data_IF_116516204654
#
_entry.id   IF_116516204654
#
_cell.length_a   1.000
_cell.length_b   1.000
_cell.length_c   1.000
_cell.angle_alpha   90.00
_cell.angle_beta   90.00
_cell.angle_gamma   90.00
#
_symmetry.space_group_name_H-M   'P 1'
#
loop_
_entity.id
_entity.type
_entity.pdbx_description
1 polymer ?
#
# COMPACT_ATOMS: atom_id res chain seq x y z
N UNK A 1 -29.38 28.87 -47.60
CA UNK A 1 -30.67 29.07 -47.41
C UNK A 1 -30.43 28.60 -45.67
N UNK A 2 -31.04 29.16 -44.95
CA UNK A 2 -31.43 28.47 -43.66
C UNK A 2 -31.81 27.37 -42.47
N UNK A 3 -31.11 26.94 -42.11
CA UNK A 3 -31.15 27.73 -40.32
C UNK A 3 -30.14 27.61 -39.15
N UNK A 4 -29.61 28.53 -38.62
CA UNK A 4 -29.14 28.59 -37.06
C UNK A 4 -29.99 28.06 -36.19
N UNK A 5 -29.25 26.92 -35.28
CA UNK A 5 -30.06 26.46 -34.11
C UNK A 5 -28.95 27.01 -32.73
N UNK A 6 -29.30 27.70 -32.26
CA UNK A 6 -28.32 28.13 -30.95
C UNK A 6 -29.18 27.80 -30.21
N UNK A 7 -28.25 26.82 -29.51
CA UNK A 7 -28.86 26.30 -27.70
C UNK A 7 -28.48 27.10 -26.56
N UNK A 8 -29.88 27.39 -26.75
CA UNK A 8 -29.36 28.39 -24.61
C UNK A 8 -28.72 27.86 -23.49
N UNK A 9 -28.16 28.44 -23.00
CA UNK A 9 -26.69 28.09 -22.37
C UNK A 9 -27.91 28.40 -20.64
N UNK A 10 -27.91 27.52 -20.12
CA UNK A 10 -29.10 27.39 -18.57
C UNK A 10 -28.14 28.10 -17.49
N UNK A 11 -28.32 29.63 -16.54
CA UNK A 11 -27.35 29.98 -15.77
C UNK A 11 -26.99 29.01 -14.50
N UNK A 12 -25.66 28.98 -14.51
CA UNK A 12 -26.09 27.73 -12.96
C UNK A 12 -26.32 28.96 -11.46
N UNK A 13 -26.76 28.12 -10.97
CA UNK A 13 -27.47 28.25 -9.65
C UNK A 13 -26.99 28.27 -8.74
N UNK A 14 -26.93 29.49 -8.27
CA UNK A 14 -25.98 30.18 -7.04
C UNK A 14 -25.70 29.68 -5.78
N UNK A 15 -24.64 28.83 -5.39
CA UNK A 15 -25.00 28.17 -4.04
C UNK A 15 -24.49 29.29 -3.08
N UNK A 16 -25.55 29.24 -1.81
CA UNK A 16 -25.60 29.87 -0.81
C UNK A 16 -23.86 29.68 0.10
N UNK A 17 -23.27 30.97 -0.01
CA UNK A 17 -22.31 31.11 0.69
C UNK A 17 -22.67 31.22 2.18
N UNK A 18 -22.60 30.02 2.88
CA UNK A 18 -22.56 29.97 4.43
C UNK A 18 -21.21 30.75 4.92
N UNK A 19 -21.51 31.50 5.52
CA UNK A 19 -20.69 32.24 6.50
C UNK A 19 -20.36 31.79 7.88
N UNK A 20 -18.77 30.69 7.24
CA UNK A 20 -18.35 30.18 8.64
C UNK A 20 -18.50 30.96 9.28
N UNK A 21 -18.49 31.28 10.72
CA UNK A 21 -18.00 31.89 12.06
C UNK A 21 -16.19 32.14 11.95
N UNK A 22 -15.70 33.10 11.94
CA UNK A 22 -14.15 33.16 11.66
C UNK A 22 -13.97 33.13 13.09
N UNK A 23 -13.41 31.63 13.09
CA UNK A 23 -12.79 31.34 14.00
C UNK A 23 -10.91 32.18 14.55
N UNK A 24 -11.94 32.94 15.32
CA UNK A 24 -10.16 33.68 16.42
C UNK A 24 -9.56 32.27 17.56
N UNK A 25 -8.10 32.59 16.80
CA UNK A 25 -7.27 31.94 17.68
C UNK A 25 -7.16 33.23 18.75
N UNK A 26 -7.52 33.64 19.90
CA UNK A 26 -7.27 33.74 21.07
C UNK A 26 -5.66 33.04 21.71
N UNK A 27 -5.10 33.55 22.01
CA UNK A 27 -3.51 33.34 22.35
C UNK A 27 -3.96 32.47 23.49
N UNK A 28 -4.06 30.82 23.74
CA UNK A 28 -4.32 29.82 24.69
C UNK A 28 -2.96 29.74 25.14
N UNK A 29 -2.36 30.43 26.07
CA UNK A 29 -0.91 30.87 27.03
C UNK A 29 -1.18 29.86 27.98
N UNK A 30 -1.96 28.93 28.20
CA UNK A 30 -2.19 27.34 28.81
C UNK A 30 -1.36 26.45 29.15
N UNK A 31 -0.16 26.54 28.02
CA UNK A 31 0.41 24.98 27.97
C UNK A 31 1.87 24.94 28.61
N UNK A 32 1.78 26.50 29.36
CA UNK A 32 3.39 26.27 29.57
C UNK A 32 3.31 26.25 31.34
N UNK A 33 2.48 25.65 31.88
CA UNK A 33 2.20 25.03 33.46
C UNK A 33 2.10 23.67 33.65
N UNK A 34 2.27 23.03 33.07
CA UNK A 34 2.40 21.73 33.45
C UNK A 34 3.76 21.43 33.90
N UNK A 35 3.34 21.72 35.48
CA UNK A 35 4.72 20.88 36.70
C UNK A 35 4.84 19.27 36.52
N UNK A 36 5.50 18.96 35.37
CA UNK A 36 6.11 17.25 35.14
C UNK A 36 6.59 17.06 36.19
N UNK A 37 6.35 16.07 37.04
CA UNK A 37 7.57 15.74 38.08
C UNK A 37 8.59 14.90 37.61
N UNK A 38 10.10 15.25 37.75
CA UNK A 38 10.91 14.71 37.16
C UNK A 38 11.04 13.30 37.55
N UNK A 39 11.71 12.59 36.87
CA UNK A 39 12.02 10.98 37.02
C UNK A 39 13.05 10.83 38.34
N UNK A 40 12.09 10.07 39.24
CA UNK A 40 13.07 9.55 40.43
C UNK A 40 14.10 8.37 40.10
N UNK A 41 15.08 8.06 40.38
CA UNK A 41 16.26 7.20 40.16
C UNK A 41 15.58 5.57 40.89
N UNK A 42 15.45 4.78 40.63
CA UNK A 42 15.21 3.17 40.70
C UNK A 42 16.75 2.97 41.53
N UNK A 43 16.01 2.77 42.84
CA UNK A 43 16.83 1.57 43.58
C UNK A 43 16.25 0.24 43.90
N UNK A 44 16.54 -0.57 43.56
CA UNK A 44 16.50 -1.46 44.13
C UNK A 44 16.69 -2.68 45.37
N UNK A 45 15.22 -3.23 45.94
CA UNK A 45 15.70 -4.44 46.45
C UNK A 45 14.38 -4.92 47.13
N UNK A 46 14.09 -5.99 46.61
CA UNK A 46 13.66 -7.70 47.32
C UNK A 46 12.87 -7.66 49.03
N UNK A 47 11.99 -8.51 48.92
CA UNK A 47 11.03 -9.24 49.15
C UNK A 47 9.76 -8.74 49.91
N UNK A 48 9.14 -9.12 49.40
CA UNK A 48 8.01 -9.21 50.15
C UNK A 48 7.28 -10.73 50.40
N UNK A 49 7.75 -11.52 51.83
CA UNK A 49 6.87 -12.16 52.78
C UNK A 49 5.31 -11.86 52.78
N UNK A 50 4.46 -12.21 52.51
CA UNK A 50 3.15 -11.93 53.31
C UNK A 50 3.24 -12.51 55.00
N UNK A 51 2.69 -11.48 55.35
CA UNK A 51 1.73 -11.55 57.25
C UNK A 51 1.41 -10.70 57.61
N UNK A 52 -0.58 -11.48 57.30
CA UNK A 52 -1.24 -10.82 58.10
C UNK A 52 -1.25 -9.31 58.85
N UNK A 53 -2.11 -8.68 58.61
CA UNK A 53 -3.18 -7.98 59.80
C UNK A 53 -2.36 -7.87 60.98
N UNK A 54 -2.43 -6.40 60.94
CA UNK A 54 -3.34 -5.55 62.67
C UNK A 54 -3.58 -4.50 62.60
N UNK A 55 -4.90 -4.36 63.14
CA UNK A 55 -5.30 -2.89 63.23
C UNK A 55 -4.61 -2.14 64.27
N UNK A 56 -4.53 -0.57 63.94
CA UNK A 56 -4.11 0.37 64.88
C UNK A 56 -4.14 1.85 64.37
N UNK A 57 -5.17 2.62 65.14
CA UNK A 57 -5.49 4.23 65.24
C UNK A 57 -4.78 4.78 65.30
N UNK A 58 -4.10 6.07 64.17
CA UNK A 58 -4.08 6.96 65.10
C UNK A 58 -2.83 7.67 65.25
N UNK A 59 -2.15 8.84 64.33
CA UNK A 59 -1.20 9.78 64.81
C UNK A 59 -0.71 10.78 63.71
N UNK A 60 -1.15 11.82 63.80
CA UNK A 60 -1.17 13.41 62.98
C UNK A 60 0.33 14.07 63.12
N UNK A 61 1.17 13.50 62.45
CA UNK A 61 2.53 13.80 62.80
C UNK A 61 3.11 14.80 60.68
N UNK A 62 2.74 15.98 61.16
CA UNK A 62 3.20 17.08 60.32
C UNK A 62 4.67 17.03 60.76
N UNK A 63 5.60 16.43 60.17
CA UNK A 63 7.11 16.32 59.56
C UNK A 63 7.75 17.85 58.73
N UNK A 64 8.03 18.76 59.27
CA UNK A 64 8.35 19.79 58.90
C UNK A 64 9.37 19.42 57.35
N UNK A 65 9.24 19.54 57.07
CA UNK A 65 10.31 19.46 55.61
C UNK A 65 10.96 21.11 55.51
N UNK A 66 12.49 20.57 55.36
CA UNK A 66 13.57 22.02 55.81
C UNK A 66 13.58 22.45 54.13
N UNK A 67 13.22 23.31 54.23
CA UNK A 67 13.82 24.21 52.69
C UNK A 67 15.05 24.01 52.61
N UNK A 68 15.74 23.35 51.93
CA UNK A 68 17.33 23.42 51.46
C UNK A 68 17.12 24.17 50.32
N UNK A 69 17.85 25.76 50.92
CA UNK A 69 17.89 26.82 49.47
C UNK A 69 18.45 26.32 48.20
N UNK A 70 17.75 26.05 47.22
CA UNK A 70 18.41 25.74 45.39
C UNK A 70 19.22 26.74 45.18
N UNK A 71 20.54 26.72 45.12
CA UNK A 71 21.49 27.08 44.68
C UNK A 71 21.30 27.55 43.08
N UNK A 72 21.02 28.93 42.72
CA UNK A 72 21.22 29.41 41.24
C UNK A 72 21.46 29.20 40.14
N UNK A 73 21.29 28.05 39.55
CA UNK A 73 22.38 27.25 38.63
C UNK A 73 22.82 28.37 37.48
N UNK A 74 24.25 28.72 37.42
CA UNK A 74 24.48 29.37 35.79
C UNK A 74 23.83 29.03 35.16
N UNK A 75 23.30 30.14 34.12
CA UNK A 75 22.47 30.31 32.90
C UNK A 75 23.47 29.74 32.05
N UNK A 76 23.75 28.36 31.27
CA UNK A 76 24.40 27.82 30.28
C UNK A 76 24.22 29.01 29.00
N UNK A 77 25.16 29.27 27.74
CA UNK A 77 24.79 30.14 27.10
C UNK A 77 23.86 30.10 26.27
N UNK A 78 22.93 30.88 26.07
CA UNK A 78 21.66 30.01 24.75
C UNK A 78 23.10 30.23 23.71
N UNK A 79 22.26 28.79 22.92
CA UNK A 79 23.15 28.74 21.48
C UNK A 79 22.36 29.21 20.78
N UNK A 80 23.32 29.96 19.74
CA UNK A 80 22.74 30.69 18.39
C UNK A 80 21.55 29.94 17.72
N UNK A 81 20.60 30.86 17.77
CA UNK A 81 19.04 30.15 16.99
C UNK A 81 19.95 29.79 15.35
N UNK A 82 20.41 29.33 15.03
CA UNK A 82 20.72 28.98 13.39
C UNK A 82 19.54 28.63 12.83
N UNK A 83 19.18 29.45 11.58
CA UNK A 83 17.94 29.86 11.25
C UNK A 83 17.72 28.29 9.95
N UNK A 84 16.84 27.97 9.79
CA UNK A 84 16.59 26.36 9.49
C UNK A 84 16.76 26.94 7.70
N UNK A 85 17.25 25.66 7.34
CA UNK A 85 17.49 25.19 5.74
C UNK A 85 16.66 25.42 5.55
N UNK A 86 15.92 26.20 4.16
CA UNK A 86 15.11 26.04 3.62
C UNK A 86 15.18 24.93 2.10
N UNK A 87 14.29 23.74 2.48
CA UNK A 87 14.51 22.84 1.27
C UNK A 87 14.23 23.35 -0.23
N UNK A 88 13.38 24.81 -0.26
CA UNK A 88 13.14 24.82 -1.70
C UNK A 88 14.32 25.72 -2.49
N UNK A 89 15.46 26.11 -1.45
CA UNK A 89 16.50 27.25 -1.97
C UNK A 89 17.43 26.29 -2.44
N UNK A 90 17.11 24.76 -2.30
CA UNK A 90 18.00 23.47 -3.15
C UNK A 90 18.10 24.29 -4.13
N UNK A 91 18.71 23.80 -5.32
CA UNK A 91 18.44 23.22 -6.66
C UNK A 91 17.58 22.50 -7.22
N UNK A 92 17.51 22.34 -8.31
CA UNK A 92 16.31 21.16 -8.51
C UNK A 92 17.16 19.98 -8.69
N UNK A 93 18.18 19.59 -9.60
CA UNK A 93 18.88 18.66 -9.44
C UNK A 93 19.03 18.30 -7.77
N UNK A 94 19.72 18.82 -7.14
CA UNK A 94 19.46 18.50 -5.60
C UNK A 94 18.13 17.92 -5.26
N UNK A 95 16.95 18.15 -5.18
CA UNK A 95 15.63 18.21 -4.85
C UNK A 95 15.59 16.76 -5.65
N UNK A 96 15.61 16.87 -7.05
CA UNK A 96 15.62 15.10 -7.60
C UNK A 96 16.00 13.81 -7.07
N UNK A 97 17.82 14.28 -6.52
CA UNK A 97 18.28 13.43 -5.73
C UNK A 97 17.42 12.96 -4.59
N UNK A 98 17.20 14.07 -3.45
CA UNK A 98 16.50 14.02 -2.57
C UNK A 98 15.01 13.02 -3.18
N UNK A 99 14.12 13.59 -3.44
CA UNK A 99 13.06 12.54 -4.19
C UNK A 99 13.61 11.22 -4.23
N UNK A 100 14.41 11.20 -5.23
CA UNK A 100 14.50 10.02 -5.45
C UNK A 100 15.19 8.97 -3.95
N UNK A 101 15.84 9.19 -3.77
CA UNK A 101 16.40 8.57 -2.30
C UNK A 101 14.95 8.65 -1.38
N UNK A 102 14.18 9.09 -1.25
CA UNK A 102 13.40 9.27 -0.21
C UNK A 102 12.15 8.90 -0.54
N UNK A 103 11.59 8.59 -1.85
CA UNK A 103 10.58 8.34 -2.40
C UNK A 103 10.46 7.26 -2.96
N UNK A 104 11.49 6.51 -3.87
CA UNK A 104 11.99 5.32 -4.57
C UNK A 104 12.30 4.04 -3.71
N UNK A 105 11.53 3.00 -3.82
CA UNK A 105 12.58 1.77 -2.93
C UNK A 105 13.08 0.77 -4.47
N UNK A 106 14.44 0.37 -4.04
CA UNK A 106 15.20 -0.77 -4.93
C UNK A 106 14.78 -1.33 -5.21
N UNK A 107 13.81 -2.41 -4.57
CA UNK A 107 12.93 -3.63 -4.84
C UNK A 107 11.63 -3.11 -5.33
N UNK A 108 11.05 -1.81 -5.36
CA UNK A 108 9.92 -1.90 -6.14
C UNK A 108 8.66 -1.45 -4.14
N UNK A 109 7.40 -0.66 -4.41
CA UNK A 109 6.90 -0.36 -3.36
C UNK A 109 5.85 -1.93 -2.79
N UNK A 110 6.28 -2.84 -1.90
CA UNK A 110 5.61 -3.76 -1.45
C UNK A 110 4.21 -3.00 -0.41
N UNK A 111 2.91 -3.47 -1.12
CA UNK A 111 1.60 -2.92 0.09
C UNK A 111 1.03 -4.50 0.30
N UNK A 112 0.64 -4.15 1.30
CA UNK A 112 -0.11 -5.65 2.03
C UNK A 112 -0.93 -4.88 2.89
N UNK A 113 -2.39 -5.80 2.01
CA UNK A 113 -3.80 -5.24 3.10
C UNK A 113 -3.76 -5.84 4.04
N UNK A 114 -3.48 -5.28 5.53
CA UNK A 114 -3.54 -5.45 6.86
C UNK A 114 -5.26 -5.13 7.19
N UNK A 115 -5.84 -5.84 8.56
CA UNK A 115 -7.09 -5.65 9.23
C UNK A 115 -6.98 -5.11 10.33
N UNK A 116 -7.03 -3.95 10.53
CA UNK A 116 -6.78 -3.11 11.84
C UNK A 116 -8.22 -2.41 12.28
N UNK A 117 -8.23 -2.94 13.61
CA UNK A 117 -9.92 -2.05 14.22
C UNK A 117 -11.07 -2.57 13.78
N UNK A 118 -11.41 -3.65 12.74
CA UNK A 118 -12.23 -4.13 11.83
C UNK A 118 -12.41 -3.51 10.32
N UNK A 119 -11.30 -2.83 9.96
CA UNK A 119 -10.96 -2.07 8.74
C UNK A 119 -9.75 -2.82 8.29
N UNK A 120 -9.73 -2.61 6.97
CA UNK A 120 -8.93 -2.84 5.78
C UNK A 120 -7.92 -1.73 5.47
N UNK A 121 -7.03 -1.76 5.89
CA UNK A 121 -5.93 -1.01 5.83
C UNK A 121 -4.97 -1.29 4.74
N UNK A 122 -4.08 -0.29 4.14
CA UNK A 122 -2.68 -0.86 3.43
C UNK A 122 -1.79 -0.15 4.08
N UNK A 123 -0.81 -1.23 4.10
CA UNK A 123 0.35 -0.94 4.92
C UNK A 123 1.49 -1.26 4.30
N UNK A 124 2.63 -0.56 4.09
CA UNK A 124 4.19 -0.81 3.64
C UNK A 124 4.34 -2.23 4.40
N UNK A 125 4.65 -3.37 3.86
CA UNK A 125 5.40 -4.38 4.46
C UNK A 125 6.04 -5.20 3.39
N UNK A 126 6.77 -6.46 4.27
CA UNK A 126 7.10 -7.40 3.22
C UNK A 126 6.13 -8.67 2.95
N UNK A 127 6.01 -8.68 1.67
CA UNK A 127 4.95 -9.84 1.13
C UNK A 127 5.78 -11.21 1.95
N UNK A 128 5.41 -11.86 2.81
CA UNK A 128 5.93 -13.17 3.34
C UNK A 128 5.77 -14.37 2.19
N UNK A 129 6.80 -14.37 1.33
CA UNK A 129 6.84 -15.57 0.30
C UNK A 129 7.39 -16.91 1.60
N UNK A 130 6.53 -17.48 1.36
CA UNK A 130 6.91 -18.70 2.29
C UNK A 130 7.76 -19.67 0.93
N UNK A 131 9.01 -19.97 1.50
CA UNK A 131 10.25 -21.00 0.46
C UNK A 131 9.58 -21.85 -0.36
N UNK A 132 8.69 -21.72 -1.37
CA UNK A 132 8.03 -22.27 -2.59
C UNK A 132 8.58 -20.66 -3.60
N UNK A 133 9.28 -21.31 -4.86
CA UNK A 133 9.38 -20.23 -5.95
C UNK A 133 7.87 -19.75 -6.28
N UNK A 134 6.93 -20.34 -5.74
CA UNK A 134 5.37 -20.06 -6.36
C UNK A 134 4.62 -19.48 -5.07
N UNK A 135 4.21 -18.14 -5.25
CA UNK A 135 3.26 -17.61 -4.68
C UNK A 135 1.61 -17.87 -4.75
N UNK A 136 1.39 -19.33 -3.87
CA UNK A 136 -0.29 -19.57 -3.83
C UNK A 136 -0.27 -18.27 -2.94
N UNK A 137 -1.57 -18.33 -3.24
CA UNK A 137 -2.25 -16.61 -1.92
C UNK A 137 -2.69 -17.45 -1.39
N UNK A 138 -2.51 -17.72 -0.27
CA UNK A 138 -2.87 -18.26 1.35
C UNK A 138 -1.76 -18.36 2.21
N UNK A 139 -0.79 -17.59 2.77
CA UNK A 139 0.17 -17.84 3.35
C UNK A 139 -0.37 -17.28 4.80
N UNK A 140 -1.43 -16.23 4.63
CA UNK A 140 -1.84 -16.08 5.69
C UNK A 140 -3.34 -16.55 6.40
N UNK A 141 -3.95 -17.88 6.20
CA UNK A 141 -4.57 -18.67 6.89
C UNK A 141 -4.30 -19.70 7.75
N UNK A 142 -3.49 -20.05 7.77
CA UNK A 142 -2.20 -21.21 8.56
C UNK A 142 -1.57 -20.37 9.89
N UNK A 143 -2.43 -19.99 10.99
CA UNK A 143 -2.34 -19.71 11.95
C UNK A 143 -1.00 -20.56 12.89
N UNK A 144 -1.80 -21.50 13.01
CA UNK A 144 -0.99 -22.40 13.79
C UNK A 144 0.53 -23.34 12.72
N UNK A 145 1.07 -23.17 12.25
CA UNK A 145 1.91 -24.07 11.61
C UNK A 145 3.09 -23.06 11.91
N UNK A 146 2.72 -21.60 12.14
CA UNK A 146 4.11 -20.58 12.42
C UNK A 146 5.23 -20.42 13.56
N UNK A 147 4.80 -21.42 14.23
CA UNK A 147 5.67 -21.37 14.98
C UNK A 147 6.72 -22.38 15.67
N UNK A 148 6.88 -23.24 14.34
CA UNK A 148 8.00 -24.21 14.25
C UNK A 148 9.48 -23.98 14.04
N UNK A 149 9.09 -23.05 12.60
CA UNK A 149 10.33 -22.44 11.72
C UNK A 149 10.76 -20.94 11.68
N UNK A 150 12.04 -20.63 12.18
CA UNK A 150 12.71 -19.86 12.30
C UNK A 150 12.53 -19.08 10.82
N UNK A 151 11.99 -17.54 10.56
CA UNK A 151 11.70 -17.13 9.92
C UNK A 151 12.92 -16.45 9.77
N UNK A 152 13.59 -16.53 8.12
CA UNK A 152 14.39 -15.86 7.75
C UNK A 152 13.29 -15.20 6.79
N UNK A 153 13.20 -13.95 6.74
CA UNK A 153 12.25 -12.72 6.50
C UNK A 153 13.32 -12.32 4.83
N UNK A 154 13.87 -12.98 4.04
CA UNK A 154 14.03 -12.36 3.06
C UNK A 154 13.32 -10.70 2.66
N UNK A 155 14.40 -9.84 2.54
CA UNK A 155 14.31 -8.99 2.54
C UNK A 155 13.46 -7.33 3.03
N UNK A 156 13.86 -7.41 4.65
CA UNK A 156 13.85 -6.29 5.28
C UNK A 156 15.03 -5.28 4.91
N UNK A 157 14.76 -4.60 3.36
CA UNK A 157 15.17 -3.64 2.85
C UNK A 157 15.34 -2.35 4.08
N UNK A 158 16.54 -2.51 5.41
CA UNK A 158 16.65 -1.78 6.29
C UNK A 158 17.45 -0.21 5.74
N UNK A 159 17.95 0.18 4.80
CA UNK A 159 19.02 0.63 4.46
C UNK A 159 18.05 1.86 4.15
N UNK A 160 17.11 2.23 3.38
CA UNK A 160 16.26 3.03 3.16
C UNK A 160 14.50 3.29 3.14
N UNK A 161 14.51 3.67 4.47
CA UNK A 161 13.31 4.46 5.03
C UNK A 161 12.13 5.30 3.76
N UNK A 162 11.66 4.70 3.26
CA UNK A 162 10.50 6.07 1.94
C UNK A 162 9.82 6.58 2.99
N UNK A 163 9.63 8.06 2.46
CA UNK A 163 9.14 9.02 3.33
C UNK A 163 7.72 9.49 2.37
N UNK A 164 6.82 9.07 2.62
CA UNK A 164 5.55 9.73 1.66
C UNK A 164 5.20 11.07 2.28
N UNK A 165 5.77 11.00 3.57
CA UNK A 165 5.41 12.48 4.15
C UNK A 165 5.88 13.66 3.25
N UNK A 166 6.97 13.51 3.04
CA UNK A 166 7.46 14.57 2.06
C UNK A 166 6.51 15.36 1.27
N UNK A 167 5.59 14.39 0.85
CA UNK A 167 4.58 14.75 -0.53
C UNK A 167 3.61 15.77 -0.12
N UNK A 168 3.08 15.43 1.56
CA UNK A 168 2.29 16.41 2.06
C UNK A 168 2.81 17.86 2.79
N UNK A 169 3.82 18.20 2.73
CA UNK A 169 4.73 19.78 3.38
C UNK A 169 4.26 20.68 2.52
N UNK A 170 4.25 20.74 1.12
CA UNK A 170 4.34 21.68 0.10
C UNK A 170 3.28 20.87 -1.41
N UNK A 171 2.89 22.18 -2.02
CA UNK A 171 2.03 21.04 -3.34
C UNK A 171 3.36 21.88 -4.15
N UNK A 172 4.09 22.16 -4.44
CA UNK A 172 5.24 22.33 -5.30
C UNK A 172 5.88 21.02 -5.07
N UNK A 173 6.56 21.02 -3.75
CA UNK A 173 7.17 19.07 -3.81
C UNK A 173 6.36 18.33 -4.04
N UNK A 174 4.73 18.36 -3.97
CA UNK A 174 3.91 17.17 -4.08
C UNK A 174 3.56 17.08 -5.92
N UNK A 175 3.94 18.44 -6.59
CA UNK A 175 3.89 18.13 -7.87
C UNK A 175 4.81 17.95 -8.93
N UNK A 176 6.05 18.50 -8.25
CA UNK A 176 7.55 17.68 -8.76
C UNK A 176 8.09 16.35 -7.79
N UNK A 177 7.39 15.80 -6.80
CA UNK A 177 7.96 14.22 -7.04
C UNK A 177 6.78 13.16 -6.99
N UNK A 178 5.78 13.21 -6.82
CA UNK A 178 4.63 12.61 -6.88
C UNK A 178 4.81 11.68 -8.07
N UNK A 179 5.38 11.89 -9.18
CA UNK A 179 5.72 10.82 -10.05
C UNK A 179 6.88 9.94 -9.32
N UNK A 180 7.99 9.99 -8.81
CA UNK A 180 8.82 8.98 -8.13
C UNK A 180 8.13 8.03 -7.36
N UNK A 181 7.09 8.15 -6.94
CA UNK A 181 6.64 7.50 -5.53
C UNK A 181 5.23 6.73 -6.58
N UNK A 182 5.11 7.06 -7.46
CA UNK A 182 4.38 6.57 -8.28
C UNK A 182 4.11 5.53 -9.81
N UNK A 183 5.13 5.99 -10.02
CA UNK A 183 6.01 5.83 -11.74
C UNK A 183 6.92 4.41 -11.21
N UNK A 184 7.53 4.17 -10.13
CA UNK A 184 8.31 2.75 -9.49
C UNK A 184 7.04 1.50 -9.95
N UNK A 185 8.00 1.07 -9.84
CA UNK A 185 6.69 -0.84 -9.77
C UNK A 185 6.08 -0.73 -8.51
N UNK A 186 4.86 -1.33 -8.50
CA UNK A 186 3.94 -1.43 -7.02
C UNK A 186 3.74 -2.69 -7.05
N UNK A 187 4.27 -3.22 -5.84
CA UNK A 187 4.05 -4.11 -5.51
C UNK A 187 2.86 -5.27 -4.77
N UNK A 188 1.81 -5.25 -4.89
CA UNK A 188 0.26 -5.66 -4.34
C UNK A 188 0.79 -6.93 -4.11
N UNK A 189 0.53 -7.65 -2.19
CA UNK A 189 0.49 -8.55 -1.98
C UNK A 189 -1.11 -9.65 -2.07
N UNK A 190 -2.12 -8.89 -2.79
CA UNK A 190 -3.31 -9.53 -2.84
C UNK A 190 -4.24 -8.26 -3.41
N UNK A 191 -5.33 -9.02 -3.80
CA UNK A 191 -6.41 -7.95 -4.86
C UNK A 191 -7.25 -6.73 -3.81
N UNK A 192 -6.94 -7.71 -2.85
CA UNK A 192 -7.52 -6.74 -1.70
C UNK A 192 -6.96 -5.50 -1.39
N UNK A 193 -5.21 -5.44 -1.48
CA UNK A 193 -4.08 -4.49 -1.46
C UNK A 193 -4.93 -3.14 -2.34
N UNK A 194 -4.77 -4.11 -4.01
CA UNK A 194 -5.01 -3.58 -4.86
C UNK A 194 -6.54 -2.34 -5.16
N UNK A 195 -7.17 -3.40 -4.57
CA UNK A 195 -8.68 -2.58 -4.60
C UNK A 195 -8.73 -1.02 -3.49
N UNK A 196 -8.12 -1.32 -2.17
CA UNK A 196 -7.89 -0.15 -1.19
C UNK A 196 -7.06 0.43 -1.45
N UNK A 197 -5.48 0.34 -2.58
CA UNK A 197 -4.89 1.31 -2.83
C UNK A 197 -5.20 1.92 -4.35
N UNK A 198 -6.12 1.91 -5.10
CA UNK A 198 -6.47 2.66 -5.91
C UNK A 198 -7.50 3.49 -5.46
N UNK A 199 -8.37 2.66 -4.77
CA UNK A 199 -9.64 3.66 -3.61
C UNK A 199 -8.66 4.87 -3.24
N UNK A 200 -7.90 4.54 -2.64
CA UNK A 200 -7.02 6.02 -1.21
C UNK A 200 -6.19 6.45 -2.55
N UNK A 201 -5.80 6.53 -3.17
CA UNK A 201 -4.41 7.56 -4.07
C UNK A 201 -5.02 8.34 -4.81
N UNK A 202 -6.55 8.59 -4.82
CA UNK A 202 -7.06 9.78 -5.11
C UNK A 202 -7.11 9.41 -7.07
N UNK A 203 -7.82 10.86 -7.72
CA UNK A 203 -7.86 10.55 -8.84
C UNK A 203 -6.21 10.71 -10.09
N UNK A 204 -5.91 12.08 -9.35
CA UNK A 204 -4.88 12.66 -9.86
C UNK A 204 -3.44 11.58 -9.90
N UNK A 205 -3.08 11.26 -8.90
CA UNK A 205 -2.36 9.78 -8.79
C UNK A 205 -2.76 8.21 -9.28
N UNK A 206 -4.10 8.10 -9.81
CA UNK A 206 -3.66 7.12 -10.68
C UNK A 206 -3.27 7.09 -12.00
N UNK A 207 -3.52 8.49 -12.42
CA UNK A 207 -2.87 8.50 -13.57
C UNK A 207 -1.39 8.63 -13.74
N UNK A 208 -0.52 8.61 -12.62
CA UNK A 208 0.61 8.55 -12.17
C UNK A 208 1.49 6.72 -12.34
N UNK A 209 0.27 5.90 -11.86
CA UNK A 209 0.68 4.49 -12.04
C UNK A 209 0.67 3.40 -13.38
N UNK A 210 2.37 3.26 -13.28
CA UNK A 210 2.43 2.77 -14.90
C UNK A 210 2.24 1.48 -14.73
N UNK A 211 3.37 0.59 -13.53
CA UNK A 211 3.47 -0.83 -13.06
C UNK A 211 3.11 -1.52 -12.00
N UNK A 212 2.27 -2.63 -11.64
CA UNK A 212 1.59 -3.00 -10.99
C UNK A 212 2.02 -4.52 -10.83
N UNK A 213 2.02 -4.75 -10.46
CA UNK A 213 2.79 -6.33 -9.85
C UNK A 213 1.83 -7.08 -8.77
N UNK A 214 1.15 -7.67 -9.20
CA UNK A 214 0.75 -8.88 -7.85
C UNK A 214 0.68 -10.11 -7.99
N UNK A 215 0.89 -9.70 -6.32
CA UNK A 215 1.96 -11.14 -6.06
C UNK A 215 0.59 -12.34 -5.65
N UNK A 216 -0.40 -11.56 -5.47
CA UNK A 216 -1.80 -12.63 -5.00
C UNK A 216 -3.27 -12.61 -5.81
N UNK A 217 -3.71 -13.49 -5.55
CA UNK A 217 -5.20 -13.88 -6.47
C UNK A 217 -5.69 -14.14 -5.41
N UNK A 218 -7.36 -13.50 -5.29
CA UNK A 218 -8.29 -13.75 -3.94
C UNK A 218 -9.17 -14.34 -5.07
N UNK A 219 -9.79 -15.48 -4.21
CA UNK A 219 -11.27 -16.12 -4.76
C UNK A 219 -12.27 -14.99 -4.52
N UNK A 220 -13.40 -14.88 -5.46
CA UNK A 220 -15.04 -13.81 -5.18
C UNK A 220 -14.83 -12.69 -5.72
N UNK A 221 -15.72 -11.86 -5.41
CA UNK A 221 -16.27 -10.76 -6.00
C UNK A 221 -15.22 -9.22 -5.97
N UNK A 222 -13.73 -9.70 -4.87
CA UNK A 222 -12.71 -8.70 -4.66
C UNK A 222 -12.00 -8.20 -6.31
N UNK A 223 -11.88 -9.69 -6.76
CA UNK A 223 -10.80 -9.19 -8.07
C UNK A 223 -11.86 -8.58 -8.72
N UNK A 224 -13.05 -8.43 -8.95
CA UNK A 224 -14.03 -7.79 -10.35
C UNK A 224 -14.05 -6.09 -9.12
N UNK A 225 -13.89 -6.04 -8.03
CA UNK A 225 -13.81 -4.75 -7.55
C UNK A 225 -12.80 -3.97 -7.62
N UNK A 226 -11.39 -4.40 -7.66
CA UNK A 226 -10.35 -4.23 -8.04
C UNK A 226 -10.36 -3.70 -9.76
N UNK A 227 -10.66 -4.62 -10.23
CA UNK A 227 -10.36 -4.37 -11.67
C UNK A 227 -11.32 -3.26 -12.15
N UNK A 228 -12.51 -3.31 -11.22
CA UNK A 228 -13.47 -2.01 -11.56
C UNK A 228 -12.61 -0.45 -11.40
N UNK A 229 -11.88 -0.81 -10.49
CA UNK A 229 -10.86 0.71 -9.93
C UNK A 229 -9.84 0.93 -10.97
N UNK A 230 -8.85 -0.72 -11.03
CA UNK A 230 -8.14 0.34 -12.34
C UNK A 230 -8.13 0.68 -13.57
N UNK A 231 -9.67 0.48 -14.14
CA UNK A 231 -10.27 1.53 -15.22
C UNK A 231 -9.26 2.61 -14.71
N UNK A 232 -9.63 3.10 -13.79
CA UNK A 232 -9.44 4.80 -13.78
C UNK A 232 -7.65 4.92 -13.75
N UNK A 233 -6.90 4.02 -13.90
CA UNK A 233 -5.69 4.18 -14.11
C UNK A 233 -4.99 4.46 -15.66
N UNK A 234 -5.16 5.59 -16.12
CA UNK A 234 -5.05 5.77 -17.81
C UNK A 234 -4.17 5.13 -18.65
N UNK A 235 -2.69 5.09 -17.68
CA UNK A 235 -1.22 5.64 -18.03
C UNK A 235 -0.58 4.11 -17.50
N UNK A 236 -1.59 3.09 -17.50
CA UNK A 236 -1.04 1.24 -16.68
C UNK A 236 -0.29 1.22 -17.68
N UNK A 237 1.14 0.72 -17.68
CA UNK A 237 1.69 -0.22 -18.45
C UNK A 237 1.72 -1.02 -18.87
N UNK A 238 1.90 -1.74 -17.53
CA UNK A 238 2.00 -3.24 -17.11
C UNK A 238 1.84 -3.56 -15.90
N UNK A 239 0.20 -4.70 -15.95
CA UNK A 239 -0.10 -5.03 -14.49
C UNK A 239 0.12 -7.19 -14.60
N UNK A 240 1.83 -6.93 -14.51
CA UNK A 240 2.08 -8.24 -13.99
C UNK A 240 1.72 -9.16 -13.02
N UNK A 241 0.90 -10.42 -12.82
CA UNK A 241 0.80 -11.29 -12.14
C UNK A 241 1.71 -12.36 -11.91
N UNK A 242 2.44 -12.06 -10.75
CA UNK A 242 3.31 -12.94 -9.61
C UNK A 242 2.71 -13.69 -8.86
N UNK A 243 1.39 -14.61 -9.52
CA UNK A 243 0.58 -15.20 -8.57
C UNK A 243 -0.04 -16.56 -8.90
N UNK A 244 -0.71 -17.46 -8.36
CA UNK A 244 -1.47 -18.63 -8.74
C UNK A 244 -2.75 -18.46 -9.35
N UNK A 245 -3.41 -18.09 -10.73
CA UNK A 245 -4.62 -17.69 -10.58
C UNK A 245 -5.41 -18.62 -10.67
N UNK A 246 -5.56 -18.78 -9.25
CA UNK A 246 -6.76 -19.93 -9.40
C UNK A 246 -6.67 -21.72 -9.57
N UNK A 247 -7.66 -22.12 -9.80
CA UNK A 247 -7.60 -23.72 -10.36
C UNK A 247 -7.58 -23.86 -12.20
N UNK A 248 -7.55 -22.88 -12.20
CA UNK A 248 -7.93 -22.31 -14.19
C UNK A 248 -6.22 -22.36 -14.69
N UNK A 249 -5.91 -23.69 -15.22
CA UNK A 249 -4.55 -23.94 -15.53
C UNK A 249 -4.57 -24.31 -17.19
N UNK A 250 -5.62 -23.97 -17.80
CA UNK A 250 -5.90 -24.22 -19.40
C UNK A 250 -6.26 -22.59 -19.42
N UNK A 251 -5.34 -22.46 -20.89
CA UNK A 251 -5.35 -20.92 -21.58
C UNK A 251 -6.68 -20.25 -21.65
N UNK A 252 -7.33 -21.09 -22.16
CA UNK A 252 -9.04 -20.92 -22.40
C UNK A 252 -9.64 -20.29 -21.32
N UNK A 253 -9.79 -21.31 -20.19
CA UNK A 253 -10.79 -20.67 -18.82
C UNK A 253 -9.93 -19.98 -17.98
N UNK A 254 -8.64 -19.80 -18.26
CA UNK A 254 -8.23 -18.55 -17.36
C UNK A 254 -8.01 -16.97 -17.81
N UNK A 255 -8.11 -16.98 -19.73
CA UNK A 255 -8.84 -16.18 -20.32
C UNK A 255 -10.15 -15.80 -20.15
N UNK A 256 -11.26 -17.00 -19.79
CA UNK A 256 -12.37 -16.73 -19.73
C UNK A 256 -12.64 -15.83 -18.11
N UNK A 257 -11.85 -16.19 -17.01
CA UNK A 257 -11.97 -16.16 -15.75
C UNK A 257 -11.28 -14.59 -15.66
N UNK A 258 -10.13 -14.09 -15.86
CA UNK A 258 -9.52 -12.95 -16.43
C UNK A 258 -10.92 -11.78 -17.16
N UNK A 259 -10.85 -12.31 -18.10
CA UNK A 259 -12.06 -11.40 -19.18
C UNK A 259 -13.31 -11.30 -17.93
N UNK A 260 -14.52 -12.20 -16.90
CA UNK A 260 -15.40 -11.72 -16.19
C UNK A 260 -15.00 -10.68 -15.25
N UNK A 261 -13.95 -11.06 -14.68
CA UNK A 261 -13.21 -10.28 -13.44
C UNK A 261 -13.02 -8.78 -14.19
N UNK A 262 -12.11 -8.55 -15.40
CA UNK A 262 -11.56 -7.73 -16.06
C UNK A 262 -12.04 -6.78 -16.41
N UNK A 263 -13.66 -7.18 -17.59
CA UNK A 263 -13.86 -6.67 -18.86
C UNK A 263 -14.17 -5.28 -18.64
N UNK A 264 -14.85 -4.59 -17.54
CA UNK A 264 -14.52 -2.96 -17.72
C UNK A 264 -13.36 -2.53 -17.61
N UNK A 265 -12.13 -3.05 -17.10
CA UNK A 265 -10.96 -2.44 -16.94
C UNK A 265 -10.17 -2.47 -18.66
N UNK A 266 -10.27 -3.88 -18.98
CA UNK A 266 -9.84 -4.40 -20.39
C UNK A 266 -11.10 -3.55 -21.62
N UNK A 267 -11.94 -3.03 -21.48
CA UNK A 267 -12.61 -2.20 -22.38
C UNK A 267 -12.31 -1.42 -22.33
N UNK A 268 -12.05 -0.23 -20.93
CA UNK A 268 -11.60 0.62 -20.72
C UNK A 268 -9.69 0.82 -21.68
N UNK A 269 -9.20 -0.37 -21.36
CA UNK A 269 -8.06 0.25 -21.85
C UNK A 269 -7.73 0.10 -23.22
N UNK A 270 -8.58 -0.73 -23.64
CA UNK A 270 -8.97 -0.91 -25.46
C UNK A 270 -8.84 0.63 -25.67
N UNK A 271 -10.09 1.48 -25.28
CA UNK A 271 -10.56 2.68 -25.91
C UNK A 271 -9.30 4.03 -25.57
N UNK A 272 -8.36 3.62 -24.30
CA UNK A 272 -7.45 4.72 -24.11
C UNK A 272 -6.28 4.50 -24.97
N UNK A 273 -5.63 2.93 -25.37
CA UNK A 273 -4.50 3.16 -25.59
C UNK A 273 -5.14 2.71 -27.24
N UNK A 274 -6.16 2.37 -28.04
CA UNK A 274 -6.78 2.81 -29.39
C UNK A 274 -6.83 1.33 -29.83
N UNK A 275 -6.63 0.43 -29.21
CA UNK A 275 -6.83 -1.03 -29.83
C UNK A 275 -6.55 -2.54 -28.50
N UNK A 276 -7.61 -3.30 -29.24
CA UNK A 276 -8.18 -4.51 -28.27
C UNK A 276 -6.73 -5.53 -28.04
N UNK A 277 -5.92 -5.31 -28.88
CA UNK A 277 -4.51 -6.11 -28.70
C UNK A 277 -3.68 -5.57 -27.45
N UNK A 278 -3.23 -4.01 -27.53
CA UNK A 278 -2.59 -3.37 -26.46
C UNK A 278 -3.17 -3.65 -25.28
N UNK A 279 -4.46 -3.95 -25.16
CA UNK A 279 -4.86 -3.92 -23.84
C UNK A 279 -5.17 -5.11 -22.96
N UNK A 280 -4.67 -6.53 -24.31
CA UNK A 280 -4.28 -7.51 -23.43
C UNK A 280 -2.62 -7.49 -23.50
N UNK A 281 -1.87 -7.07 -24.19
CA UNK A 281 -0.49 -6.70 -24.11
C UNK A 281 -0.43 -6.24 -22.61
N UNK A 282 -1.11 -5.32 -22.10
CA UNK A 282 -0.75 -5.34 -20.69
C UNK A 282 -0.99 -5.98 -19.47
N UNK A 283 -1.85 -7.25 -20.21
CA UNK A 283 -1.54 -8.41 -19.09
C UNK A 283 -0.22 -9.42 -19.09
N UNK A 284 0.66 -9.37 -17.74
CA UNK A 284 1.53 -10.01 -18.32
C UNK A 284 1.40 -11.36 -17.36
N UNK A 285 2.60 -12.47 -17.34
CA UNK A 285 2.06 -13.28 -16.27
C UNK A 285 3.62 -13.80 -15.96
N UNK A 286 3.99 -14.43 -15.21
CA UNK A 286 5.12 -14.97 -14.60
C UNK A 286 5.27 -16.65 -15.81
N UNK A 287 6.61 -16.62 -15.77
CA UNK A 287 7.19 -17.57 -16.70
C UNK A 287 6.76 -18.87 -16.15
N UNK A 288 6.10 -18.82 -15.05
CA UNK A 288 5.71 -20.41 -14.89
C UNK A 288 3.68 -20.32 -15.12
N UNK A 289 2.97 -19.92 -15.46
CA UNK A 289 1.85 -19.55 -15.50
C UNK A 289 1.42 -20.34 -16.92
N UNK A 290 2.13 -20.64 -17.76
CA UNK A 290 1.94 -21.62 -18.99
C UNK A 290 3.14 -22.36 -18.83
N UNK A 291 3.66 -23.04 -18.15
CA UNK A 291 4.66 -24.35 -18.15
C UNK A 291 3.74 -25.49 -18.16
N UNK A 292 3.93 -26.23 -19.36
CA UNK A 292 3.45 -27.53 -20.22
C UNK A 292 3.96 -28.74 -19.11
N UNK A 293 4.94 -28.59 -18.76
CA UNK A 293 5.33 -29.59 -17.54
C UNK A 293 5.05 -29.90 -16.23
N UNK A 294 4.02 -28.77 -15.94
CA UNK A 294 3.70 -28.76 -14.65
C UNK A 294 1.78 -29.61 -15.13
N UNK A 295 2.46 -30.94 -14.46
CA UNK A 295 0.99 -31.83 -14.50
C UNK A 295 0.14 -31.46 -13.52
N UNK A 296 -1.25 -31.19 -14.25
CA UNK A 296 -2.35 -30.92 -13.51
C UNK A 296 -3.04 -32.12 -12.76
N UNK A 297 -2.32 -31.59 -11.63
CA UNK A 297 -2.99 -32.59 -10.17
C UNK A 297 -4.44 -32.64 -10.59
N UNK A 298 -4.97 -33.62 -11.12
CA UNK A 298 -6.15 -33.68 -12.04
C UNK A 298 -7.72 -33.81 -11.16
N UNK A 299 -6.98 -34.48 -9.38
CA UNK A 299 -8.11 -35.16 -8.99
C UNK A 299 -8.06 -34.38 -7.61
N UNK A 300 -7.27 -34.78 -6.91
CA UNK A 300 -7.55 -34.16 -5.42
C UNK A 300 -6.27 -33.70 -5.16
N UNK A 301 -5.90 -32.09 -4.81
CA UNK A 301 -4.67 -31.78 -4.14
C UNK A 301 -4.87 -32.14 -2.52
N UNK A 302 -4.37 -33.24 -2.65
CA UNK A 302 -3.88 -34.02 -0.79
C UNK A 302 -3.84 -32.56 -0.09
N UNK A 303 -4.18 -32.11 1.04
CA UNK A 303 -4.07 -30.92 1.84
C UNK A 303 -2.64 -30.61 2.03
N UNK A 304 -1.70 -31.58 1.55
CA UNK A 304 -0.50 -31.00 1.80
C UNK A 304 0.17 -30.51 0.41
N UNK A 305 -0.35 -30.67 -0.98
CA UNK A 305 -0.14 -30.47 -2.22
C UNK A 305 0.61 -29.30 -2.64
N UNK A 306 1.93 -28.92 -2.21
CA UNK A 306 2.91 -28.30 -2.68
C UNK A 306 3.38 -28.73 -3.89
N UNK A 307 2.96 -27.90 -5.28
CA UNK A 307 3.44 -28.68 -6.14
C UNK A 307 4.79 -28.10 -6.84
N UNK A 308 5.59 -29.74 -6.54
CA UNK A 308 7.10 -29.70 -6.21
C UNK A 308 7.06 -29.35 -7.66
N UNK A 309 7.12 -28.48 -9.14
CA UNK A 309 7.78 -27.85 -10.04
C UNK A 309 9.61 -29.05 -9.67
N UNK A 310 9.02 -30.19 -10.31
CA UNK A 310 10.23 -31.17 -10.83
C UNK A 310 10.94 -30.01 -11.06
N UNK A 311 12.64 -30.22 -10.46
CA UNK A 311 13.75 -29.26 -9.95
C UNK A 311 14.27 -29.10 -11.51
N UNK A 312 13.13 -28.51 -12.91
CA UNK A 312 14.19 -27.76 -13.69
C UNK A 312 13.60 -26.65 -13.76
N UNK A 313 14.12 -25.71 -14.16
CA UNK A 313 13.73 -24.56 -14.72
C UNK A 313 12.30 -24.26 -15.31
N UNK A 314 11.28 -23.52 -15.23
CA UNK A 314 9.76 -23.51 -15.62
C UNK A 314 10.04 -22.99 -17.27
N UNK A 315 10.35 -23.78 -18.15
CA UNK A 315 9.75 -23.60 -19.23
C UNK A 315 8.49 -22.80 -19.87
N UNK A 316 8.75 -21.40 -20.65
CA UNK A 316 7.41 -20.55 -21.03
C UNK A 316 6.83 -21.54 -22.28
N UNK A 317 6.20 -21.82 -22.24
CA UNK A 317 5.14 -22.18 -23.18
C UNK A 317 4.85 -21.00 -24.27
N UNK A 318 5.18 -20.21 -25.37
CA UNK A 318 4.30 -18.93 -26.10
C UNK A 318 3.48 -19.73 -26.46
N UNK A 319 3.53 -21.09 -26.95
CA UNK A 319 2.08 -21.28 -27.62
C UNK A 319 0.76 -21.44 -26.96
N UNK A 320 0.86 -21.68 -25.18
CA UNK A 320 -0.24 -21.15 -24.47
C UNK A 320 -0.48 -20.43 -24.43
N UNK A 321 0.04 -19.01 -24.17
CA UNK A 321 0.12 -17.97 -23.80
C UNK A 321 -0.80 -17.19 -25.53
N UNK A 322 -0.33 -17.96 -26.88
CA UNK A 322 -0.72 -17.45 -27.70
C UNK A 322 -2.39 -17.94 -27.54
N UNK A 323 -2.67 -18.54 -27.31
CA UNK A 323 -4.21 -19.74 -27.27
C UNK A 323 -4.95 -18.57 -26.01
N UNK A 324 -3.94 -17.89 -24.47
CA UNK A 324 -4.77 -17.25 -24.15
C UNK A 324 -4.81 -15.95 -24.51
N UNK A 325 -4.23 -15.25 -25.23
CA UNK A 325 -4.45 -13.93 -25.90
C UNK A 325 -5.35 -13.77 -26.84
N UNK A 326 -5.74 -14.77 -28.02
CA UNK A 326 -6.25 -15.18 -28.95
C UNK A 326 -7.64 -15.42 -28.31
N UNK A 327 -7.41 -16.22 -26.92
CA UNK A 327 -9.49 -16.47 -26.54
C UNK A 327 -9.75 -14.93 -25.75
N UNK A 328 -8.62 -14.01 -25.17
CA UNK A 328 -9.27 -13.03 -24.30
C UNK A 328 -9.38 -11.85 -25.66
N UNK A 329 -8.92 -11.47 -26.56
CA UNK A 329 -9.36 -11.12 -27.64
C UNK A 329 -10.74 -11.26 -28.35
N UNK A 330 -11.02 -12.39 -28.53
CA UNK A 330 -12.52 -13.11 -29.28
C UNK A 330 -13.42 -12.65 -28.64
N UNK A 331 -12.86 -12.31 -26.90
CA UNK A 331 -14.14 -11.79 -26.11
C UNK A 331 -14.03 -10.50 -25.66
N UNK A 332 -13.36 -9.83 -25.88
CA UNK A 332 -13.36 -8.10 -26.15
C UNK A 332 -14.07 -7.61 -27.44
N UNK A 333 -13.59 -7.79 -28.50
CA UNK A 333 -14.27 -7.92 -30.08
C UNK A 333 -15.40 -8.46 -29.79
N UNK A 334 -16.09 -9.42 -29.31
CA UNK A 334 -17.43 -9.91 -29.17
C UNK A 334 -18.65 -8.83 -27.97
N UNK A 335 -17.44 -8.21 -27.38
CA UNK A 335 -18.32 -7.80 -25.95
C UNK A 335 -18.31 -5.84 -26.74
N UNK A 336 -17.58 -5.46 -28.03
CA UNK A 336 -17.22 -3.99 -28.52
C UNK A 336 -18.57 -4.32 -29.65
N UNK A 337 -18.96 -5.32 -30.14
CA UNK A 337 -20.13 -5.32 -30.98
C UNK A 337 -21.29 -5.70 -30.16
N UNK A 338 -21.36 -5.41 -29.28
CA UNK A 338 -22.77 -5.38 -28.34
C UNK A 338 -23.43 -4.11 -28.29
#
# INVERSE_FOLDING_TARGET
>A
MSANGATETAPPLRSSKRKRDQVSYLDDDYFDELDLPEPQPEEDEDEVSNAEEDEAYGRKRSKKVAKTAKKKAKKTPKAKKVKPFRFLDLSAELRNEIYERALTEPDGLTLISKSTDNRRQIQRGSITVTRSDHYYGQAYRRGWWRRRHGKESVESNRERSLSPNLLATNRQIRAEASSYLYKQEIIMADMHALQGFVANIGSYNRGLVNNITIRGWTEGPHNYAAFSMLQFCENLESLYFDCTLGWYRRPKVLARQIYRDAHIFLENMSRLKGGDEDAVEIIQFGAWHFNNKRVASTRYPDRSGFDTVGGGEPEFDQDQRDVFDKELLKMLVKATKR
#
